data_IF_963395426123
#
_entry.id   IF_963395426123
#
_cell.length_a   1.000
_cell.length_b   1.000
_cell.length_c   1.000
_cell.angle_alpha   90.00
_cell.angle_beta   90.00
_cell.angle_gamma   90.00
#
_symmetry.space_group_name_H-M   'P 1'
#
loop_
_entity.id
_entity.type
_entity.pdbx_description
1 polymer ?
#
# COMPACT_ATOMS: atom_id res chain seq x y z
N UNK A 1 -7.72 21.84 -1.92
CA UNK A 1 -6.05 22.74 -1.76
C UNK A 1 -5.39 20.66 -1.25
N UNK A 2 -5.15 20.30 -2.19
CA UNK A 2 -4.70 18.79 -1.43
C UNK A 2 -2.55 19.06 -1.18
N UNK A 3 -2.71 19.09 0.42
CA UNK A 3 -1.48 19.40 0.68
C UNK A 3 -0.28 18.58 0.16
N UNK A 4 0.21 19.12 -0.98
CA UNK A 4 1.37 18.30 -1.68
C UNK A 4 2.79 17.49 -0.90
N UNK A 5 2.42 17.39 0.53
CA UNK A 5 3.53 16.85 1.46
C UNK A 5 3.59 15.17 1.50
N UNK A 6 2.51 14.24 1.18
CA UNK A 6 2.64 13.18 1.62
C UNK A 6 3.02 12.25 0.31
N UNK A 7 2.93 12.59 -0.82
CA UNK A 7 3.22 12.08 -2.24
C UNK A 7 4.58 11.10 -2.30
N UNK A 8 4.57 9.90 -2.05
CA UNK A 8 6.01 9.60 -2.41
C UNK A 8 5.87 9.06 -3.80
N UNK A 9 6.45 9.72 -5.18
CA UNK A 9 7.17 9.25 -6.13
C UNK A 9 8.00 8.79 -5.95
N UNK A 10 7.95 7.67 -6.66
CA UNK A 10 8.79 6.35 -6.94
C UNK A 10 9.25 6.64 -8.22
N UNK A 11 10.22 5.54 -9.00
CA UNK A 11 10.82 5.97 -10.12
C UNK A 11 10.25 5.24 -10.85
N UNK A 12 9.62 5.77 -12.21
CA UNK A 12 9.17 5.09 -13.40
C UNK A 12 10.03 3.57 -13.79
N UNK A 13 10.82 3.67 -13.65
CA UNK A 13 11.73 2.10 -13.71
C UNK A 13 10.50 1.12 -12.96
N UNK A 14 10.22 1.34 -12.11
CA UNK A 14 9.94 0.48 -11.00
C UNK A 14 8.50 -0.05 -11.72
N UNK A 15 8.22 -1.10 -12.10
CA UNK A 15 6.60 -1.28 -12.45
C UNK A 15 6.14 -2.42 -11.72
N UNK A 16 4.30 -2.30 -11.66
CA UNK A 16 4.17 -3.31 -11.14
C UNK A 16 4.31 -4.90 -11.62
N UNK A 17 4.14 -5.49 -10.68
CA UNK A 17 4.39 -7.00 -11.08
C UNK A 17 3.01 -7.79 -11.08
N UNK A 18 3.11 -9.07 -11.39
CA UNK A 18 1.59 -9.88 -11.60
C UNK A 18 1.54 -10.63 -10.52
N UNK A 19 0.37 -10.08 -9.56
CA UNK A 19 -0.08 -10.83 -8.47
C UNK A 19 0.60 -12.17 -7.75
N UNK A 20 0.25 -13.12 -8.80
CA UNK A 20 1.14 -14.42 -8.57
C UNK A 20 2.64 -14.24 -8.47
N UNK A 21 3.51 -13.52 -8.65
CA UNK A 21 4.86 -13.19 -7.88
C UNK A 21 5.14 -12.01 -7.13
N UNK A 22 3.78 -11.75 -6.35
CA UNK A 22 4.04 -10.50 -5.40
C UNK A 22 4.39 -11.02 -4.15
N UNK A 23 5.14 -10.89 -3.41
CA UNK A 23 5.42 -11.63 -2.31
C UNK A 23 4.90 -10.83 -0.71
N UNK A 24 4.08 -11.23 -0.15
CA UNK A 24 3.22 -10.89 0.90
C UNK A 24 4.30 -10.88 1.91
N UNK A 25 4.39 -9.44 2.36
CA UNK A 25 5.17 -8.48 3.60
C UNK A 25 5.02 -9.69 4.82
N UNK A 26 5.43 -9.31 6.20
CA UNK A 26 5.32 -9.78 6.98
C UNK A 26 4.52 -8.29 7.55
N UNK A 27 2.74 -9.21 7.96
CA UNK A 27 1.92 -8.06 8.11
C UNK A 27 1.73 -8.18 10.19
N UNK A 28 2.14 -6.95 10.48
CA UNK A 28 1.93 -6.55 11.74
C UNK A 28 0.99 -5.50 12.08
N UNK A 29 -0.02 -5.83 12.66
CA UNK A 29 -1.18 -5.18 12.98
C UNK A 29 -0.51 -3.52 14.00
N UNK A 30 -1.26 -2.24 13.21
CA UNK A 30 -0.39 -1.24 14.37
C UNK A 30 0.91 -0.81 13.17
N UNK A 31 1.77 -1.45 12.62
CA UNK A 31 3.05 -1.02 11.80
C UNK A 31 2.73 -0.30 10.97
N UNK A 32 3.37 0.36 10.62
CA UNK A 32 3.86 1.54 9.13
C UNK A 32 4.13 0.98 8.25
N UNK A 33 3.31 0.94 6.63
CA UNK A 33 3.38 0.42 5.39
C UNK A 33 2.89 1.43 4.53
N UNK A 34 3.16 0.62 3.42
CA UNK A 34 3.11 1.88 1.98
C UNK A 34 2.23 1.30 1.43
N UNK A 35 1.55 2.11 0.35
CA UNK A 35 0.27 1.37 -0.71
C UNK A 35 0.41 2.36 -1.78
N UNK A 36 0.70 1.93 -3.27
CA UNK A 36 0.19 2.72 -4.22
C UNK A 36 -0.95 2.30 -4.76
N UNK A 37 -1.55 3.33 -5.65
CA UNK A 37 -2.94 3.35 -6.27
C UNK A 37 -2.66 3.56 -7.81
N UNK A 38 -1.55 3.13 -8.11
CA UNK A 38 -1.21 3.54 -9.62
C UNK A 38 -0.27 5.09 -9.56
N UNK A 39 0.37 5.20 -10.76
CA UNK A 39 0.89 6.41 -11.26
C UNK A 39 2.38 6.57 -10.27
N UNK A 40 2.75 5.27 -9.84
CA UNK A 40 4.02 5.15 -9.13
C UNK A 40 3.77 6.38 -8.29
N UNK A 41 2.38 6.27 -7.78
CA UNK A 41 2.29 7.70 -6.45
C UNK A 41 2.21 6.53 -5.39
N UNK A 42 2.76 6.49 -3.80
CA UNK A 42 2.79 5.70 -2.82
C UNK A 42 2.42 6.79 -1.98
N UNK A 43 1.53 6.18 -1.04
CA UNK A 43 0.86 6.34 -0.11
C UNK A 43 0.95 5.96 1.40
N UNK A 44 1.63 6.48 2.56
CA UNK A 44 1.97 5.94 3.66
C UNK A 44 0.62 5.34 4.33
N UNK A 45 1.03 4.31 4.98
CA UNK A 45 -0.71 3.84 5.21
C UNK A 45 -0.20 3.06 6.76
N UNK A 46 -1.41 3.09 7.83
CA UNK A 46 -0.87 2.18 8.97
C UNK A 46 -1.99 0.58 8.39
N UNK A 47 -1.40 -0.73 8.96
CA UNK A 47 -2.56 -1.85 8.89
C UNK A 47 -3.39 -1.63 10.40
N UNK A 48 -4.64 -1.73 10.26
CA UNK A 48 -5.69 -1.76 11.30
C UNK A 48 -6.06 -3.10 11.52
N UNK A 49 -6.18 -3.82 10.57
CA UNK A 49 -6.81 -5.45 10.46
C UNK A 49 -6.44 -6.25 9.53
N UNK A 50 -6.00 -7.14 10.23
CA UNK A 50 -6.17 -8.64 9.09
C UNK A 50 -7.23 -9.59 9.20
N UNK A 51 -7.69 -9.32 7.42
CA UNK A 51 -9.05 -10.09 7.65
C UNK A 51 -8.12 -11.54 6.78
N UNK A 52 -8.30 -12.91 7.82
CA UNK A 52 -7.61 -13.90 7.59
C UNK A 52 -8.72 -14.74 6.54
N UNK A 53 -8.48 -15.00 5.64
CA UNK A 53 -9.64 -16.13 4.87
C UNK A 53 -8.73 -15.97 3.52
N UNK A 54 -9.39 -16.75 1.99
CA UNK A 54 -8.86 -17.21 1.01
C UNK A 54 -9.54 -16.31 -0.14
N UNK A 55 -8.63 -15.11 -0.46
CA UNK A 55 -7.90 -14.52 -0.38
C UNK A 55 -7.57 -13.28 0.49
N UNK A 56 -6.04 -13.59 1.34
CA UNK A 56 -6.12 -12.65 2.80
C UNK A 56 -6.23 -11.38 2.41
N UNK A 57 -7.26 -10.60 3.29
CA UNK A 57 -7.12 -9.14 3.38
C UNK A 57 -6.38 -8.56 4.26
N UNK A 58 -6.49 -6.85 4.15
CA UNK A 58 -5.75 -5.96 5.08
C UNK A 58 -6.74 -5.14 4.57
N UNK A 59 -6.89 -4.56 6.00
CA UNK A 59 -7.26 -2.92 6.04
C UNK A 59 -6.36 -1.43 6.53
N UNK A 60 -5.84 -1.02 5.81
CA UNK A 60 -5.25 -0.07 6.06
C UNK A 60 -6.23 1.82 5.72
N UNK A 61 -5.23 2.18 7.03
CA UNK A 61 -5.87 3.88 6.80
C UNK A 61 -4.21 4.64 6.26
N UNK A 62 -4.76 5.16 5.42
CA UNK A 62 -3.35 6.47 4.81
C UNK A 62 -3.98 7.43 5.48
N UNK A 63 -2.14 7.92 5.74
CA UNK A 63 -2.37 9.64 6.20
C UNK A 63 -2.17 10.51 5.33
N UNK A 64 -3.06 11.42 5.74
CA UNK A 64 -3.07 12.53 5.18
C UNK A 64 -2.99 13.52 5.91
N UNK A 65 -1.58 14.61 5.58
CA UNK A 65 -0.90 15.71 6.98
C UNK A 65 -1.50 14.93 8.72
N UNK A 66 -0.22 13.65 8.69
CA UNK A 66 -0.33 13.15 9.82
C UNK A 66 -1.79 12.52 11.08
N UNK A 67 -3.17 12.85 9.75
CA UNK A 67 -4.50 12.32 10.27
C UNK A 67 -4.41 11.37 9.49
N UNK A 68 -5.30 10.37 10.14
CA UNK A 68 -5.58 9.12 9.50
C UNK A 68 -6.91 9.18 8.75
N UNK A 69 -6.52 9.53 7.02
CA UNK A 69 -7.81 9.60 6.12
C UNK A 69 -8.07 8.65 5.28
N UNK A 70 -9.03 8.00 5.20
CA UNK A 70 -9.59 6.89 4.67
C UNK A 70 -9.19 5.53 4.92
N UNK A 71 -10.59 4.40 5.24
CA UNK A 71 -10.40 3.13 5.35
C UNK A 71 -10.55 2.58 3.84
N UNK A 72 -8.99 1.59 3.87
CA UNK A 72 -9.24 0.97 2.22
C UNK A 72 -9.02 -0.83 2.40
N UNK A 73 -9.66 -1.55 2.47
CA UNK A 73 -9.52 -2.89 2.18
C UNK A 73 -9.09 -3.34 1.26
N UNK A 74 -7.64 -4.14 1.17
CA UNK A 74 -7.11 -4.47 0.13
C UNK A 74 -6.44 -6.22 0.17
N UNK A 75 -5.71 -6.41 -0.60
CA UNK A 75 -5.21 -7.77 -0.71
C UNK A 75 -3.83 -7.51 -0.02
N UNK A 76 -3.56 -8.73 0.98
CA UNK A 76 -2.39 -8.91 1.73
C UNK A 76 -1.12 -8.34 0.56
N UNK A 77 -1.22 -9.12 -0.30
CA UNK A 77 0.03 -8.62 -1.59
C UNK A 77 -0.07 -7.28 -1.75
N UNK A 78 -1.01 -6.48 -1.68
CA UNK A 78 -1.13 -5.16 -2.53
C UNK A 78 -0.63 -3.84 -1.43
N UNK A 79 -0.19 -4.25 -0.74
CA UNK A 79 0.88 -3.08 0.52
C UNK A 79 2.44 -3.85 0.36
N UNK A 80 3.02 -2.64 0.45
CA UNK A 80 4.35 -2.78 0.70
C UNK A 80 4.93 -2.20 2.39
N UNK A 81 5.98 -2.91 2.55
CA UNK A 81 7.01 -2.44 3.73
C UNK A 81 7.90 -1.11 2.95
N UNK A 82 8.22 -1.41 2.09
CA UNK A 82 8.29 0.37 1.14
C UNK A 82 7.85 0.41 0.41
N UNK A 83 8.10 1.85 -0.41
CA UNK A 83 7.86 2.87 -1.52
C UNK A 83 7.45 1.45 -2.66
N UNK A 84 8.66 1.76 -2.96
CA UNK A 84 9.54 0.29 -4.26
C UNK A 84 8.16 -0.81 -4.41
N UNK A 85 8.13 -1.60 -2.70
CA UNK A 85 7.71 -2.46 -2.75
C UNK A 85 5.60 -2.51 -3.07
N UNK A 86 5.43 -1.24 -2.47
CA UNK A 86 4.27 -0.83 -3.03
C UNK A 86 4.14 -0.36 -4.07
N UNK A 87 4.87 0.18 -4.99
CA UNK A 87 4.60 0.10 -6.32
C UNK A 87 4.57 -1.03 -6.98
N UNK A 88 5.21 -2.24 -6.54
CA UNK A 88 5.90 -3.45 -7.44
C UNK A 88 4.32 -4.11 -6.86
N UNK A 89 3.88 -4.19 -5.82
CA UNK A 89 2.91 -4.92 -5.20
C UNK A 89 1.10 -4.10 -5.51
N UNK A 90 1.18 -3.08 -6.27
CA UNK A 90 0.47 -2.30 -6.96
C UNK A 90 -0.69 -3.00 -8.07
N UNK A 91 -1.78 -2.52 -7.93
CA UNK A 91 -2.64 -3.23 -9.25
C UNK A 91 -2.24 -2.71 -10.20
N UNK A 92 -1.78 -3.55 -11.41
CA UNK A 92 -1.72 -3.16 -13.15
C UNK A 92 -2.37 -3.59 -13.35
N UNK A 93 -3.61 -3.27 -14.20
CA UNK A 93 -4.18 -3.68 -15.84
C UNK A 93 -3.70 -4.28 -16.53
#
# INVERSE_FOLDING_TARGET
MISEKHLIKVDEKITPVHYTKRTEPSLKVGADYYVCFGNNIVYPCILNEIIEGPPKRVVISKYDNGKPFGKHVLFSNEIGQTPEEAVINSVSF
#
